data_IF_268052354537
#
_entry.id   IF_268052354537
#
_cell.length_a   1.000
_cell.length_b   1.000
_cell.length_c   1.000
_cell.angle_alpha   90.00
_cell.angle_beta   90.00
_cell.angle_gamma   90.00
#
_symmetry.space_group_name_H-M   'P 1'
#
loop_
_entity.id
_entity.type
_entity.pdbx_description
1 polymer ?
#
# COMPACT_ATOMS: atom_id res chain seq x y z
N UNK A 1 -13.02 20.50 -6.86
CA UNK A 1 -12.22 19.91 -5.67
C UNK A 1 -12.27 18.48 -5.84
N UNK A 2 -11.92 17.21 -6.46
CA UNK A 2 -11.80 15.92 -6.29
C UNK A 2 -12.32 15.36 -5.17
N UNK A 3 -13.25 14.11 -5.10
CA UNK A 3 -13.53 13.43 -3.95
C UNK A 3 -12.60 13.11 -3.18
N UNK A 4 -11.44 12.38 -4.17
CA UNK A 4 -10.28 11.84 -3.28
C UNK A 4 -9.30 12.76 -2.52
N UNK A 5 -9.39 14.04 -2.97
CA UNK A 5 -9.03 15.09 -2.03
C UNK A 5 -9.46 15.52 -1.15
N UNK A 6 -10.77 15.22 -0.47
CA UNK A 6 -11.17 15.57 0.27
C UNK A 6 -11.15 14.34 0.94
N UNK A 7 -11.50 13.45 0.68
CA UNK A 7 -11.36 12.04 1.74
C UNK A 7 -9.88 11.82 2.28
N UNK A 8 -8.62 12.25 1.17
CA UNK A 8 -7.33 12.60 1.66
C UNK A 8 -7.13 13.21 3.19
N UNK A 9 -7.73 14.64 2.80
CA UNK A 9 -7.56 15.53 4.36
C UNK A 9 -8.40 15.11 5.82
N UNK A 10 -9.33 14.33 5.50
CA UNK A 10 -9.88 13.94 6.67
C UNK A 10 -9.30 12.70 8.02
N UNK A 11 -7.82 12.07 7.02
CA UNK A 11 -7.44 11.11 7.78
C UNK A 11 -5.99 11.61 8.50
N UNK A 12 -5.74 12.57 8.78
CA UNK A 12 -4.63 13.15 10.26
C UNK A 12 -4.76 12.67 11.48
N UNK A 13 -3.67 11.64 11.50
CA UNK A 13 -2.93 11.43 12.74
C UNK A 13 -2.93 11.06 13.98
N UNK A 14 -3.94 10.22 14.07
CA UNK A 14 -4.12 9.89 15.84
C UNK A 14 -5.05 8.28 15.67
N UNK A 15 -5.26 7.15 15.20
CA UNK A 15 -6.24 6.18 15.14
C UNK A 15 -5.60 5.06 14.73
N UNK A 16 -4.79 4.72 14.87
CA UNK A 16 -4.17 3.38 13.80
C UNK A 16 -4.65 2.24 14.36
N UNK A 17 -5.32 2.35 15.35
CA UNK A 17 -6.35 0.78 15.95
C UNK A 17 -7.35 0.80 15.78
N UNK A 18 -8.49 2.13 15.19
CA UNK A 18 -9.73 2.10 14.45
C UNK A 18 -10.02 1.80 12.89
N UNK A 19 -8.38 1.06 12.27
CA UNK A 19 -8.60 1.27 10.83
C UNK A 19 -8.66 -0.57 10.53
N UNK A 20 -9.50 -0.76 11.69
CA UNK A 20 -9.74 -2.52 11.60
C UNK A 20 -11.50 -2.34 11.22
N UNK A 21 -12.15 -1.49 11.59
CA UNK A 21 -13.02 -1.05 11.40
C UNK A 21 -13.74 -0.30 10.34
N UNK A 22 -12.96 0.23 9.46
CA UNK A 22 -13.39 0.27 8.05
C UNK A 22 -13.36 -0.60 7.37
N UNK A 23 -14.98 -1.18 7.24
CA UNK A 23 -15.77 -1.59 6.44
C UNK A 23 -15.63 -0.90 4.90
N UNK A 24 -15.65 -1.33 4.05
CA UNK A 24 -15.99 -0.56 2.82
C UNK A 24 -17.40 0.17 3.29
N UNK A 25 -17.78 1.11 2.02
CA UNK A 25 -18.67 1.35 2.41
C UNK A 25 -20.02 0.65 1.92
N UNK A 26 -20.99 0.16 2.37
CA UNK A 26 -21.97 -0.81 2.11
C UNK A 26 -22.10 -0.50 1.03
N UNK A 27 -22.28 -1.52 -0.27
CA UNK A 27 -22.42 -1.84 -1.67
C UNK A 27 -21.03 -1.32 -2.24
N UNK A 28 -19.92 -0.69 -1.34
CA UNK A 28 -18.76 -0.37 -2.14
C UNK A 28 -18.22 -1.79 -3.32
N UNK A 29 -18.25 -2.83 -2.71
CA UNK A 29 -18.13 -4.19 -3.08
C UNK A 29 -18.43 -4.87 -4.62
N UNK A 30 -19.38 -4.41 -4.90
CA UNK A 30 -19.94 -4.01 -6.20
C UNK A 30 -19.34 -2.71 -7.43
N UNK A 31 -19.04 -1.69 -7.24
CA UNK A 31 -18.78 -1.17 -7.58
C UNK A 31 -17.65 -1.69 -8.88
N UNK A 32 -16.56 -1.82 -8.73
CA UNK A 32 -15.91 -2.77 -8.96
C UNK A 32 -15.78 -3.29 -10.34
N UNK A 33 -17.08 -4.09 -9.78
CA UNK A 33 -17.96 -5.07 -11.07
C UNK A 33 -18.46 -4.17 -11.89
N UNK A 34 -18.92 -3.09 -11.94
CA UNK A 34 -20.15 -2.24 -12.63
C UNK A 34 -18.59 -1.64 -13.41
N UNK A 35 -17.69 -1.05 -12.96
CA UNK A 35 -16.27 -0.32 -13.72
C UNK A 35 -16.12 -1.72 -14.90
N UNK A 36 -16.14 -3.16 -14.54
CA UNK A 36 -15.44 -3.81 -15.58
C UNK A 36 -16.40 -3.94 -16.63
N UNK A 37 -17.50 -3.78 -16.46
CA UNK A 37 -18.30 -3.71 -17.61
C UNK A 37 -18.85 -2.45 -18.50
N UNK A 38 -18.40 -1.10 -17.51
CA UNK A 38 -19.00 0.23 -18.07
C UNK A 38 -17.18 0.89 -18.33
N UNK A 39 -16.38 0.88 -17.53
CA UNK A 39 -15.17 1.88 -17.63
C UNK A 39 -15.64 2.76 -17.73
N UNK A 40 -16.94 3.24 -16.79
CA UNK A 40 -17.10 4.52 -16.17
C UNK A 40 -16.12 5.20 -15.64
N UNK A 41 -15.71 6.22 -16.06
CA UNK A 41 -14.65 7.69 -15.16
C UNK A 41 -15.38 7.70 -13.60
N UNK A 42 -16.83 8.02 -13.55
CA UNK A 42 -17.23 8.49 -12.05
C UNK A 42 -17.33 6.97 -11.54
N UNK A 43 -17.60 6.28 -12.11
CA UNK A 43 -17.20 4.67 -10.96
C UNK A 43 -15.54 4.50 -10.73
N UNK A 44 -14.92 4.81 -11.71
CA UNK A 44 -13.21 4.62 -10.99
C UNK A 44 -13.36 5.73 -10.08
N UNK A 45 -13.64 6.75 -10.05
CA UNK A 45 -13.24 7.98 -9.22
C UNK A 45 -13.63 7.54 -7.68
N UNK A 46 -14.95 6.99 -7.30
CA UNK A 46 -15.89 6.32 -6.82
C UNK A 46 -15.27 5.37 -5.83
N UNK A 47 -14.39 4.30 -6.67
CA UNK A 47 -14.01 3.27 -6.13
C UNK A 47 -12.46 3.89 -5.55
N UNK A 48 -12.22 4.47 -6.03
CA UNK A 48 -10.96 5.27 -5.45
C UNK A 48 -10.87 5.74 -3.96
N UNK A 49 -11.92 6.30 -4.09
CA UNK A 49 -12.30 7.23 -2.85
C UNK A 49 -12.88 6.41 -1.72
N UNK A 50 -13.96 4.94 -1.82
CA UNK A 50 -14.12 3.92 -1.13
C UNK A 50 -12.78 3.06 -0.81
N UNK A 51 -11.87 2.98 -1.69
CA UNK A 51 -10.49 2.09 -1.42
C UNK A 51 -9.05 2.74 -0.92
N UNK A 52 -9.56 4.07 -0.54
CA UNK A 52 -8.41 4.63 0.86
C UNK A 52 -7.82 3.72 1.76
N UNK A 53 -9.21 3.53 2.68
CA UNK A 53 -8.75 2.62 3.72
C UNK A 53 -7.73 1.83 3.28
N UNK A 54 -7.81 0.56 2.74
CA UNK A 54 -7.25 -0.34 2.05
C UNK A 54 -6.07 0.17 1.48
N UNK A 55 -5.49 1.48 0.62
CA UNK A 55 -4.43 1.65 0.71
C UNK A 55 -3.22 2.08 2.63
N UNK A 56 -3.63 2.77 3.03
CA UNK A 56 -3.64 3.27 4.30
C UNK A 56 -3.36 1.89 5.06
N UNK A 57 -4.07 0.87 5.23
CA UNK A 57 -4.09 -0.84 6.02
C UNK A 57 -2.75 -1.24 5.45
N UNK A 58 -2.62 -1.03 3.94
CA UNK A 58 -1.60 -1.67 3.79
C UNK A 58 -0.16 -1.04 3.72
N UNK A 59 -0.32 0.16 4.05
CA UNK A 59 0.87 1.28 4.50
C UNK A 59 1.59 0.88 5.88
N UNK A 60 0.69 0.22 6.78
CA UNK A 60 1.47 -0.06 7.98
C UNK A 60 2.09 -1.08 7.65
N UNK A 61 2.34 -1.93 6.79
CA UNK A 61 3.31 -3.09 7.17
C UNK A 61 4.41 -2.90 6.69
N UNK A 62 4.45 -1.43 5.64
CA UNK A 62 5.83 -1.00 5.58
C UNK A 62 6.77 0.32 6.48
N UNK A 63 5.79 0.44 7.28
CA UNK A 63 5.85 1.93 8.70
C UNK A 63 7.51 1.69 8.61
N UNK A 64 8.02 0.94 8.69
CA UNK A 64 9.69 0.59 8.89
C UNK A 64 10.46 0.26 7.63
N UNK A 65 9.77 0.95 6.16
CA UNK A 65 10.69 0.94 5.52
C UNK A 65 11.68 1.70 4.99
N UNK A 66 11.81 2.79 5.73
CA UNK A 66 12.49 4.13 5.53
C UNK A 66 12.05 4.99 4.83
N UNK A 67 11.21 4.76 3.74
CA UNK A 67 11.06 5.61 2.91
C UNK A 67 9.74 6.52 3.40
N UNK A 68 9.05 8.07 2.34
CA UNK A 68 8.11 8.69 2.92
C UNK A 68 7.19 8.64 2.79
N UNK A 69 5.74 8.10 3.86
CA UNK A 69 4.75 7.73 4.10
C UNK A 69 3.85 8.40 2.19
N UNK A 70 3.98 9.45 2.07
CA UNK A 70 3.21 10.13 1.09
C UNK A 70 4.32 9.28 -0.28
N UNK A 71 4.97 8.87 0.02
CA UNK A 71 5.37 8.63 -1.74
C UNK A 71 4.90 7.18 -1.42
N UNK A 72 5.02 5.92 -0.39
CA UNK A 72 4.33 5.01 -0.75
C UNK A 72 2.86 4.59 -1.17
N UNK A 73 2.28 5.80 -0.21
CA UNK A 73 0.79 6.11 -0.36
C UNK A 73 0.39 6.74 -1.88
N UNK A 74 1.08 7.47 -2.60
CA UNK A 74 1.29 7.78 -4.02
C UNK A 74 1.50 6.33 -5.16
N UNK A 75 2.31 5.27 -4.76
CA UNK A 75 2.45 3.82 -5.26
C UNK A 75 1.44 3.10 -4.86
N UNK A 76 0.77 3.06 -3.94
CA UNK A 76 -0.61 2.47 -3.39
C UNK A 76 -1.73 2.41 -4.11
N UNK A 77 -1.92 4.21 -4.39
CA UNK A 77 -3.02 4.57 -5.66
C UNK A 77 -2.60 3.91 -7.05
N UNK A 78 -1.42 3.88 -7.36
CA UNK A 78 -0.79 3.44 -8.65
C UNK A 78 -1.64 2.35 -8.99
N UNK A 79 -0.67 1.21 -7.56
CA UNK A 79 -1.39 -0.30 -7.36
C UNK A 79 -3.16 -0.75 -7.49
N UNK A 80 -3.74 0.26 -6.76
CA UNK A 80 -5.29 0.51 -6.99
C UNK A 80 -6.14 0.63 -8.32
N UNK A 81 -4.93 2.03 -9.22
CA UNK A 81 -5.59 1.85 -10.22
C UNK A 81 -5.57 0.70 -11.21
N UNK A 82 -4.03 0.22 -10.98
CA UNK A 82 -3.57 -0.71 -12.18
C UNK A 82 -4.85 -2.09 -11.85
N UNK A 83 -5.15 -2.58 -10.44
CA UNK A 83 -5.84 -3.38 -10.07
C UNK A 83 -7.45 -2.95 -10.65
N UNK A 84 -7.92 -1.76 -10.90
CA UNK A 84 -9.33 -1.46 -11.24
C UNK A 84 -8.76 -2.01 -12.75
N UNK A 85 -7.99 -1.45 -13.23
CA UNK A 85 -7.75 -1.48 -15.18
C UNK A 85 -7.74 -3.00 -14.95
N UNK A 86 -6.96 -3.74 -14.67
CA UNK A 86 -7.00 -5.24 -14.89
C UNK A 86 -8.00 -6.21 -13.98
N UNK A 87 -9.01 -6.01 -13.71
CA UNK A 87 -9.18 -6.89 -12.62
C UNK A 87 -10.52 -7.38 -13.83
N UNK A 88 -10.80 -8.79 -13.54
CA UNK A 88 -11.68 -9.43 -14.22
C UNK A 88 -12.19 -10.15 -13.22
N UNK A 89 -13.88 -10.09 -13.27
CA UNK A 89 -14.49 -11.01 -12.42
C UNK A 89 -14.93 -11.82 -12.66
N UNK A 90 -14.86 -12.77 -13.91
CA UNK A 90 -14.76 -13.73 -14.72
C UNK A 90 -14.14 -15.04 -13.63
N UNK A 91 -12.82 -14.34 -12.92
CA UNK A 91 -11.35 -15.46 -11.86
C UNK A 91 -11.92 -15.57 -11.29
N UNK A 92 -13.47 -15.28 -10.23
CA UNK A 92 -13.63 -15.75 -8.96
C UNK A 92 -13.29 -15.07 -7.63
N UNK A 93 -12.42 -14.11 -7.62
CA UNK A 93 -11.51 -13.66 -6.74
C UNK A 93 -12.46 -12.12 -6.30
N UNK A 94 -12.51 -11.70 -5.50
CA UNK A 94 -13.07 -10.82 -4.90
C UNK A 94 -12.15 -9.53 -5.25
N UNK A 95 -12.71 -8.35 -5.69
CA UNK A 95 -11.53 -7.38 -6.13
C UNK A 95 -10.66 -6.62 -5.00
N UNK A 96 -11.24 -6.54 -3.75
CA UNK A 96 -10.72 -6.17 -2.63
C UNK A 96 -9.23 -6.92 -2.46
N UNK A 97 -9.21 -8.44 -1.98
CA UNK A 97 -8.24 -8.97 -2.16
C UNK A 97 -7.30 -9.01 -3.83
N UNK A 98 -7.61 -8.89 -4.73
CA UNK A 98 -6.86 -9.06 -5.77
C UNK A 98 -5.98 -7.34 -5.68
N UNK A 99 -7.00 -6.05 -5.26
CA UNK A 99 -6.03 -5.07 -5.13
C UNK A 99 -5.09 -4.86 -3.97
N UNK A 100 -5.33 -5.75 -3.09
CA UNK A 100 -4.70 -5.52 -1.74
C UNK A 100 -3.26 -6.21 -2.23
N UNK A 101 -3.26 -7.10 -3.33
CA UNK A 101 -1.62 -7.90 -3.90
C UNK A 101 -1.50 -7.10 -4.59
N UNK A 102 -1.92 -6.31 -5.39
CA UNK A 102 -1.48 -5.31 -6.32
C UNK A 102 -0.47 -4.59 -5.54
N UNK A 103 -1.55 -3.42 -4.68
CA UNK A 103 -1.16 -2.70 -3.82
C UNK A 103 0.30 -2.84 -3.14
N UNK A 104 0.62 -3.97 -2.75
CA UNK A 104 1.42 -4.14 -1.72
C UNK A 104 2.55 -4.50 -2.66
N UNK A 105 2.41 -5.30 -4.07
CA UNK A 105 3.62 -5.65 -4.97
C UNK A 105 4.21 -3.93 -5.81
N UNK A 106 2.86 -2.99 -5.80
CA UNK A 106 3.55 -2.31 -6.41
C UNK A 106 4.64 -1.31 -5.29
N UNK A 107 4.64 -1.45 -4.10
CA UNK A 107 5.14 -0.35 -2.69
C UNK A 107 6.82 -1.20 -2.39
N UNK A 108 6.03 -2.85 -2.55
CA UNK A 108 7.38 -3.26 -3.12
C UNK A 108 8.70 -3.24 -4.07
N UNK A 109 8.11 -3.26 -5.15
CA UNK A 109 9.11 -2.91 -6.36
C UNK A 109 9.55 -1.34 -5.84
N UNK A 110 8.10 -0.29 -5.62
CA UNK A 110 8.83 0.88 -5.41
C UNK A 110 10.04 0.58 -4.59
N UNK A 111 10.21 0.35 -3.20
CA UNK A 111 11.21 0.58 -2.25
C UNK A 111 12.00 -0.38 -2.68
N UNK A 112 12.71 -1.29 -3.16
CA UNK A 112 13.47 -2.16 -3.65
C UNK A 112 13.94 -1.50 -4.83
N UNK A 113 13.63 -0.26 -6.29
CA UNK A 113 13.80 0.10 -6.76
C UNK A 113 14.40 1.40 -6.15
N UNK A 114 14.34 2.44 -4.99
CA UNK A 114 14.75 3.08 -4.33
C UNK A 114 15.47 2.59 -3.57
N UNK A 115 15.96 1.56 -2.96
CA UNK A 115 17.38 0.79 -2.31
C UNK A 115 17.99 0.86 -3.53
N UNK A 116 18.07 0.29 -4.25
CA UNK A 116 18.71 0.19 -5.71
C UNK A 116 19.45 1.55 -6.49
N UNK A 117 18.94 2.59 -5.89
CA UNK A 117 19.12 4.11 -6.74
C UNK A 117 20.66 3.98 -6.63
N UNK A 118 21.06 3.28 -5.64
CA UNK A 118 22.88 3.30 -5.69
C UNK A 118 22.95 1.57 -5.91
N UNK A 119 23.56 0.80 -6.98
CA UNK A 119 23.48 -0.65 -6.89
C UNK A 119 25.04 -1.07 -5.33
N UNK A 120 24.16 -1.16 -4.65
CA UNK A 120 25.24 -1.53 -3.54
C UNK A 120 26.64 -2.51 -3.88
N UNK A 121 27.68 -2.38 -4.15
CA UNK A 121 28.89 -3.61 -4.41
C UNK A 121 28.27 -4.82 -3.48
N UNK A 122 28.59 -6.02 -3.60
CA UNK A 122 28.38 -7.00 -2.31
C UNK A 122 28.75 -7.18 -1.50
N UNK A 123 30.30 -6.69 -1.10
CA UNK A 123 30.77 -6.60 -0.10
C UNK A 123 30.30 -5.27 0.75
N UNK A 124 29.68 -4.36 0.51
CA UNK A 124 29.01 -3.59 1.25
C UNK A 124 28.01 -4.03 1.60
N UNK A 125 26.49 -5.09 1.28
CA UNK A 125 26.15 -5.60 1.06
C UNK A 125 26.17 -6.56 2.53
N UNK A 126 27.56 -7.12 2.37
CA UNK A 126 27.87 -8.10 3.76
C UNK A 126 28.39 -7.33 4.51
N UNK A 127 29.05 -6.71 4.80
CA UNK A 127 29.41 -5.59 5.84
C UNK A 127 28.33 -5.12 6.47
N UNK A 128 27.59 -4.26 6.02
CA UNK A 128 26.06 -4.02 6.67
C UNK A 128 25.56 -5.45 7.14
N UNK A 129 25.18 -6.10 6.79
CA UNK A 129 24.71 -7.42 7.63
C UNK A 129 25.67 -7.64 8.66
N UNK A 130 26.85 -7.86 8.47
CA UNK A 130 27.70 -8.42 10.19
C UNK A 130 27.79 -7.21 11.14
N UNK A 131 27.38 -5.45 10.60
CA UNK A 131 26.95 -4.92 11.35
C UNK A 131 25.94 -4.57 11.90
N UNK A 132 25.19 -5.08 11.65
CA UNK A 132 23.88 -5.48 12.27
C UNK A 132 23.33 -6.63 12.73
N UNK A 133 23.88 -7.67 12.83
CA UNK A 133 24.01 -8.87 13.89
C UNK A 133 24.68 -8.32 15.22
N UNK A 134 25.98 -7.48 14.78
CA UNK A 134 26.65 -7.12 16.30
C UNK A 134 25.60 -6.35 17.14
N UNK A 135 25.45 -5.17 16.57
CA UNK A 135 24.43 -4.11 16.82
C UNK A 135 23.28 -5.09 17.58
N UNK A 136 22.57 -6.01 16.93
CA UNK A 136 21.60 -6.53 17.62
C UNK A 136 21.82 -7.65 18.92
N UNK A 137 23.03 -8.03 18.76
CA UNK A 137 23.90 -8.97 20.00
C UNK A 137 24.11 -7.90 21.52
N UNK A 138 24.96 -6.48 21.09
CA UNK A 138 25.17 -5.94 21.65
C UNK A 138 23.86 -5.16 22.69
N UNK A 139 22.92 -4.64 21.96
CA UNK A 139 21.61 -4.32 22.14
C UNK A 139 20.95 -5.42 22.90
N UNK A 140 21.34 -7.01 22.79
CA UNK A 140 20.56 -8.24 23.73
C UNK A 140 21.73 -8.55 24.85
N UNK A 141 22.59 -7.78 25.01
CA UNK A 141 23.76 -8.16 26.14
C UNK A 141 23.43 -6.68 27.40
N UNK A 142 22.81 -5.57 26.56
CA UNK A 142 22.69 -4.32 27.42
C UNK A 142 21.24 -4.22 28.12
N UNK A 143 20.40 -5.27 27.67
CA UNK A 143 19.23 -5.50 28.03
C UNK A 143 19.18 -6.28 29.66
N UNK A 144 20.10 -6.53 29.85
CA UNK A 144 20.18 -7.41 31.91
C UNK A 144 20.64 -6.29 32.68
#
# INVERSE_FOLDING_TARGET
MTPVAQAARAYRRTERRALWRLELPYGAELLPLQYARTHDPELRERIVAAYVPLIERALLDFASAGAPEEDLRQVGYIGLLTALELFDPSRGTKFRTYANHLIRGEIFHYLRDQRDTIRQPRWLRRLNRQIEAEVARALSEEGR
#
